data_IF_274627214397
#
_entry.id   IF_274627214397
#
_cell.length_a   1.000
_cell.length_b   1.000
_cell.length_c   1.000
_cell.angle_alpha   90.00
_cell.angle_beta   90.00
_cell.angle_gamma   90.00
#
_symmetry.space_group_name_H-M   'P 1'
#
loop_
_entity.id
_entity.type
_entity.pdbx_description
1 polymer ?
#
# COMPACT_ATOMS: atom_id res chain seq x y z
N UNK A 1 -8.92 27.65 45.00
CA UNK A 1 -9.05 27.89 44.21
C UNK A 1 -8.68 26.94 43.62
N UNK A 2 -9.19 25.81 43.20
CA UNK A 2 -8.38 24.58 42.56
C UNK A 2 -8.94 24.26 41.07
N UNK A 3 -8.39 24.64 39.69
CA UNK A 3 -8.83 24.66 38.16
C UNK A 3 -8.65 22.91 38.19
N UNK A 4 -9.46 22.23 38.03
CA UNK A 4 -9.30 20.80 37.42
C UNK A 4 -9.95 20.91 35.59
N UNK A 5 -8.95 20.84 35.11
CA UNK A 5 -8.97 20.68 33.87
C UNK A 5 -10.06 19.89 33.47
N UNK A 6 -11.08 19.83 32.97
CA UNK A 6 -12.21 18.13 32.20
C UNK A 6 -11.15 18.34 30.68
N UNK A 7 -10.64 16.77 30.91
CA UNK A 7 -10.19 16.20 29.22
C UNK A 7 -11.70 16.31 28.74
N UNK A 8 -11.99 17.10 27.93
CA UNK A 8 -13.61 16.51 27.00
C UNK A 8 -12.93 15.77 26.09
N UNK A 9 -12.95 14.30 25.77
CA UNK A 9 -12.54 13.38 25.17
C UNK A 9 -14.13 13.03 23.83
N UNK A 10 -13.84 14.15 22.92
CA UNK A 10 -14.82 13.62 21.75
C UNK A 10 -14.48 12.31 21.37
N UNK A 11 -15.66 11.51 21.73
CA UNK A 11 -16.06 10.47 20.86
C UNK A 11 -16.93 10.37 20.07
N UNK A 12 -16.37 10.32 18.86
CA UNK A 12 -17.33 10.25 17.54
C UNK A 12 -18.24 9.10 17.42
N UNK A 13 -19.69 9.32 17.10
CA UNK A 13 -21.11 8.34 16.90
C UNK A 13 -21.87 8.61 18.39
N UNK A 14 -21.44 9.72 18.88
CA UNK A 14 -22.82 10.36 19.65
C UNK A 14 -23.91 10.79 19.67
N UNK A 15 -25.10 10.71 19.26
CA UNK A 15 -26.52 11.58 18.90
C UNK A 15 -26.64 12.51 19.67
N UNK A 16 -27.19 13.76 19.71
CA UNK A 16 -26.97 15.30 20.05
C UNK A 16 -28.17 15.06 21.48
N UNK A 17 -28.92 14.42 20.70
CA UNK A 17 -30.12 14.31 21.82
C UNK A 17 -30.06 13.33 22.99
N UNK A 18 -29.22 12.25 22.47
CA UNK A 18 -28.66 11.41 23.77
C UNK A 18 -27.55 12.06 24.98
N UNK A 19 -26.86 12.86 24.20
CA UNK A 19 -26.05 13.76 25.03
C UNK A 19 -27.00 15.20 25.99
N UNK A 20 -28.34 15.78 25.81
CA UNK A 20 -28.70 16.35 26.09
C UNK A 20 -29.40 15.58 27.38
N UNK A 21 -30.21 14.25 27.02
CA UNK A 21 -30.73 13.35 28.36
C UNK A 21 -29.62 13.10 29.21
N UNK A 22 -28.87 12.67 29.30
CA UNK A 22 -27.50 12.60 29.83
C UNK A 22 -27.22 13.60 30.80
N UNK A 23 -27.15 14.43 30.09
CA UNK A 23 -27.27 16.15 31.01
C UNK A 23 -27.70 16.60 31.82
N UNK A 24 -29.33 16.32 31.16
CA UNK A 24 -30.23 16.38 32.49
C UNK A 24 -30.26 15.46 33.24
N UNK A 25 -30.46 13.79 32.91
CA UNK A 25 -30.02 12.95 34.20
C UNK A 25 -29.01 13.39 35.25
N UNK A 26 -27.95 13.60 35.21
CA UNK A 26 -26.58 13.80 35.43
C UNK A 26 -26.78 14.89 36.43
N UNK A 27 -28.19 16.23 36.28
CA UNK A 27 -28.48 17.32 37.27
C UNK A 27 -29.54 16.84 37.99
N UNK A 28 -30.44 16.26 37.70
CA UNK A 28 -31.44 15.45 38.96
C UNK A 28 -31.01 14.42 39.70
N UNK A 29 -30.27 14.44 40.83
CA UNK A 29 -29.40 13.95 41.48
C UNK A 29 -30.28 12.15 41.79
N UNK A 30 -29.55 10.98 41.94
CA UNK A 30 -29.93 9.84 43.29
C UNK A 30 -31.24 9.49 43.08
N UNK A 31 -30.85 7.78 42.42
CA UNK A 31 -31.74 6.97 42.02
C UNK A 31 -32.77 6.97 41.11
N UNK A 32 -32.20 6.52 39.98
CA UNK A 32 -32.84 5.81 38.94
C UNK A 32 -31.45 5.37 37.85
N UNK A 33 -31.18 4.02 38.12
CA UNK A 33 -30.02 3.16 36.91
C UNK A 33 -31.15 3.55 35.68
N UNK A 34 -30.51 4.33 34.50
CA UNK A 34 -31.37 3.97 33.71
C UNK A 34 -31.07 2.47 32.88
N UNK A 35 -32.03 2.09 32.66
CA UNK A 35 -31.94 0.63 32.13
C UNK A 35 -31.51 0.90 30.45
N UNK A 36 -30.28 0.68 30.37
CA UNK A 36 -30.09 0.71 28.90
C UNK A 36 -30.85 0.11 28.24
N UNK A 37 -31.67 1.40 27.16
CA UNK A 37 -32.22 1.26 25.91
C UNK A 37 -30.60 0.91 24.76
N UNK A 38 -30.37 0.23 24.87
CA UNK A 38 -29.07 -0.16 23.83
C UNK A 38 -29.83 -0.95 23.04
N UNK A 39 -30.20 -0.58 21.94
CA UNK A 39 -30.64 -1.48 20.55
C UNK A 39 -29.71 -2.48 20.51
N UNK A 40 -30.46 -3.99 21.82
CA UNK A 40 -29.78 -5.16 21.31
C UNK A 40 -29.07 -5.41 19.80
N UNK A 41 -27.65 -5.47 19.61
CA UNK A 41 -27.18 -5.44 18.22
C UNK A 41 -26.76 -7.22 18.54
N UNK A 42 -27.50 -8.31 18.25
CA UNK A 42 -26.88 -9.56 17.86
C UNK A 42 -25.80 -10.10 16.56
N UNK A 43 -24.41 -10.21 17.50
CA UNK A 43 -23.84 -10.97 16.15
C UNK A 43 -23.87 -12.12 15.40
N UNK A 44 -24.38 -12.65 14.40
CA UNK A 44 -25.01 -13.66 14.02
C UNK A 44 -23.62 -13.85 13.00
N UNK A 45 -23.25 -15.22 12.95
CA UNK A 45 -22.31 -15.72 11.45
C UNK A 45 -23.70 -16.38 9.99
N UNK A 46 -23.15 -16.06 9.04
CA UNK A 46 -23.93 -15.74 7.96
C UNK A 46 -23.14 -16.71 6.48
N UNK A 47 -23.80 -18.00 6.12
CA UNK A 47 -23.08 -18.81 5.76
C UNK A 47 -23.58 -18.21 4.03
N UNK A 48 -22.74 -18.79 3.09
CA UNK A 48 -23.07 -18.49 1.70
C UNK A 48 -24.58 -19.29 1.28
N UNK A 49 -25.13 -18.24 0.43
CA UNK A 49 -26.47 -19.22 0.10
C UNK A 49 -26.40 -19.73 -0.75
N UNK A 50 -27.04 -21.26 -0.78
CA UNK A 50 -26.39 -22.36 -1.59
C UNK A 50 -26.98 -21.85 -2.47
N UNK A 51 -27.95 -21.28 -2.95
CA UNK A 51 -29.20 -20.70 -4.35
C UNK A 51 -28.38 -19.60 -5.09
N UNK A 52 -27.32 -19.73 -4.84
CA UNK A 52 -26.12 -18.46 -5.91
C UNK A 52 -24.65 -18.96 -6.11
N UNK A 53 -24.74 -20.07 -6.08
CA UNK A 53 -23.32 -20.42 -6.23
C UNK A 53 -22.92 -20.34 -7.50
N UNK A 54 -23.60 -20.58 -8.37
CA UNK A 54 -22.93 -19.73 -9.25
C UNK A 54 -22.81 -18.26 -9.87
N UNK A 55 -23.66 -17.63 -9.00
CA UNK A 55 -23.00 -16.22 -8.59
C UNK A 55 -21.64 -16.12 -7.94
N UNK A 56 -21.00 -16.61 -6.80
CA UNK A 56 -20.13 -17.25 -5.97
C UNK A 56 -19.18 -17.20 -7.27
N UNK A 57 -19.36 -18.28 -8.05
CA UNK A 57 -18.28 -18.76 -9.10
C UNK A 57 -17.96 -17.71 -10.51
N UNK A 58 -18.84 -16.91 -10.57
CA UNK A 58 -18.71 -15.78 -11.58
C UNK A 58 -18.07 -14.55 -10.59
N UNK A 59 -18.32 -14.12 -9.84
CA UNK A 59 -18.04 -12.86 -8.60
C UNK A 59 -16.28 -13.31 -8.47
N UNK A 60 -16.01 -14.40 -8.37
CA UNK A 60 -14.46 -15.03 -8.49
C UNK A 60 -13.34 -14.46 -9.19
N UNK A 61 -13.66 -13.96 -10.55
CA UNK A 61 -13.18 -13.26 -11.62
C UNK A 61 -13.41 -11.77 -11.29
N UNK A 62 -14.18 -11.19 -10.47
CA UNK A 62 -14.20 -10.00 -10.01
C UNK A 62 -12.70 -9.03 -9.33
N UNK A 63 -12.78 -8.40 -9.35
CA UNK A 63 -11.51 -7.54 -8.86
C UNK A 63 -12.03 -6.41 -7.80
N UNK A 64 -10.64 -6.42 -6.71
CA UNK A 64 -10.99 -4.95 -5.46
C UNK A 64 -10.14 -4.04 -5.43
N UNK A 65 -9.45 -3.45 -4.94
CA UNK A 65 -8.83 -2.78 -4.27
C UNK A 65 -8.36 -2.54 -2.86
N UNK A 66 -7.36 -2.59 -2.15
CA UNK A 66 -7.09 -2.12 -0.95
C UNK A 66 -6.50 -1.05 -0.72
N UNK A 67 -6.95 0.50 -0.45
CA UNK A 67 -5.97 1.59 -0.39
C UNK A 67 -6.05 1.46 1.44
N UNK A 68 -5.03 1.23 1.46
CA UNK A 68 -4.13 2.08 2.76
C UNK A 68 -2.90 2.91 2.55
N UNK A 69 -3.78 3.91 3.86
CA UNK A 69 -2.77 5.36 3.82
C UNK A 69 -1.77 4.93 4.68
N UNK A 70 -1.13 3.89 5.36
CA UNK A 70 0.30 3.59 5.73
C UNK A 70 1.18 3.90 4.49
N UNK A 71 2.20 3.49 5.42
CA UNK A 71 3.87 4.48 4.77
C UNK A 71 3.95 3.86 3.54
N UNK A 72 3.47 4.52 2.40
CA UNK A 72 3.92 4.24 1.24
C UNK A 72 5.58 3.99 0.83
N UNK A 73 6.08 2.96 0.01
CA UNK A 73 7.80 2.66 0.14
C UNK A 73 8.02 3.00 -1.55
N UNK A 74 9.03 3.19 -1.68
CA UNK A 74 9.69 3.57 -3.01
C UNK A 74 9.71 2.30 -4.00
N UNK A 75 8.90 2.63 -5.25
CA UNK A 75 8.42 1.64 -6.45
C UNK A 75 9.71 0.48 -6.22
N UNK A 76 10.72 1.16 -6.31
CA UNK A 76 12.32 0.51 -6.70
C UNK A 76 12.42 -1.08 -5.34
N UNK A 77 12.33 -0.43 -4.33
CA UNK A 77 12.52 -0.91 -2.79
C UNK A 77 11.18 -2.04 -3.14
N UNK A 78 9.80 -1.71 -3.42
CA UNK A 78 8.81 -2.93 -3.67
C UNK A 78 9.17 -3.84 -4.82
N UNK A 79 9.48 -3.46 -5.31
CA UNK A 79 10.13 -4.59 -7.00
C UNK A 79 10.94 -5.21 -6.30
N UNK A 80 12.18 -4.72 -5.85
CA UNK A 80 12.90 -5.94 -5.29
C UNK A 80 12.74 -6.69 -4.22
N UNK A 81 12.02 -6.08 -3.21
CA UNK A 81 11.53 -6.56 -2.18
C UNK A 81 9.71 -8.26 -3.06
N UNK A 82 9.19 -7.47 -3.78
CA UNK A 82 8.20 -8.38 -4.68
C UNK A 82 9.02 -9.86 -5.24
N UNK A 83 10.09 -9.24 -5.86
CA UNK A 83 11.01 -10.48 -6.67
C UNK A 83 11.29 -11.16 -5.76
N UNK A 84 11.95 -10.86 -4.36
CA UNK A 84 12.77 -11.64 -3.94
C UNK A 84 11.68 -12.78 -3.07
N UNK A 85 10.76 -12.21 -2.87
CA UNK A 85 8.97 -12.94 -2.04
C UNK A 85 9.02 -13.76 -3.13
N UNK A 86 8.44 -13.67 -4.37
CA UNK A 86 8.75 -14.83 -5.70
C UNK A 86 9.65 -15.47 -5.93
N UNK A 87 10.91 -15.26 -5.23
CA UNK A 87 12.04 -16.49 -5.63
C UNK A 87 11.94 -17.36 -4.79
N UNK A 88 11.50 -16.74 -2.88
CA UNK A 88 11.47 -17.31 -1.65
C UNK A 88 10.66 -18.51 -1.55
N UNK A 89 9.56 -17.98 -2.46
CA UNK A 89 8.24 -18.64 -2.15
C UNK A 89 8.12 -20.03 -3.35
N UNK A 90 9.56 -19.53 -4.26
CA UNK A 90 8.89 -20.93 -5.51
C UNK A 90 7.88 -20.81 -6.18
N UNK A 91 7.78 -19.38 -6.52
CA UNK A 91 6.49 -19.07 -7.63
C UNK A 91 7.19 -18.71 -8.62
N UNK A 92 8.32 -17.78 -8.93
CA UNK A 92 9.44 -17.93 -9.66
C UNK A 92 11.01 -17.46 -9.45
N UNK A 93 11.67 -18.52 -9.40
CA UNK A 93 12.90 -18.80 -9.14
C UNK A 93 14.15 -17.95 -9.71
N UNK A 94 13.42 -17.54 -11.06
CA UNK A 94 14.85 -16.72 -11.70
C UNK A 94 13.98 -15.07 -11.30
N UNK A 95 13.15 -14.51 -10.87
CA UNK A 95 12.16 -13.52 -10.44
C UNK A 95 13.66 -12.28 -9.82
N UNK A 96 14.02 -12.79 -9.09
CA UNK A 96 15.03 -11.90 -8.08
C UNK A 96 16.37 -11.58 -8.53
N UNK A 97 16.84 -12.46 -9.50
CA UNK A 97 17.78 -12.44 -10.78
C UNK A 97 17.61 -11.63 -11.75
N UNK A 98 16.49 -11.87 -12.28
CA UNK A 98 15.68 -11.18 -13.82
C UNK A 98 16.02 -9.24 -13.08
N UNK A 99 15.10 -9.28 -12.25
CA UNK A 99 14.66 -7.91 -11.74
C UNK A 99 16.15 -7.24 -11.52
N UNK A 100 16.99 -7.94 -10.60
CA UNK A 100 17.98 -7.30 -10.11
C UNK A 100 18.66 -6.96 -11.15
N UNK A 101 18.86 -7.67 -12.36
CA UNK A 101 19.89 -7.30 -13.97
C UNK A 101 19.24 -6.53 -14.40
N UNK A 102 17.72 -6.07 -14.67
CA UNK A 102 17.23 -5.03 -15.44
C UNK A 102 17.16 -3.73 -14.49
N UNK A 103 17.03 -3.64 -13.50
CA UNK A 103 16.89 -2.28 -12.61
C UNK A 103 18.76 -2.01 -12.71
N UNK A 104 19.78 -2.78 -12.21
CA UNK A 104 20.93 -2.65 -12.82
C UNK A 104 20.75 -1.76 -14.12
N UNK A 105 20.41 -2.64 -15.08
CA UNK A 105 20.92 -1.83 -16.30
C UNK A 105 19.92 -0.73 -16.50
N UNK A 106 18.62 -0.70 -16.36
CA UNK A 106 18.19 1.00 -15.62
C UNK A 106 19.25 1.90 -15.17
N UNK A 107 20.09 1.51 -13.99
CA UNK A 107 20.86 2.23 -13.50
C UNK A 107 21.99 2.65 -14.15
N UNK A 108 22.64 2.08 -15.47
CA UNK A 108 23.45 1.91 -16.21
C UNK A 108 22.98 3.02 -17.71
N UNK A 109 21.94 2.82 -18.04
CA UNK A 109 21.19 3.90 -18.71
C UNK A 109 20.89 5.12 -17.95
N UNK A 110 20.41 5.14 -17.02
CA UNK A 110 20.79 6.86 -16.40
C UNK A 110 21.83 7.34 -15.85
N UNK A 111 22.74 6.73 -15.67
CA UNK A 111 24.27 7.01 -14.96
C UNK A 111 24.58 7.57 -17.01
N UNK A 112 24.41 7.08 -17.87
CA UNK A 112 25.06 7.14 -19.35
C UNK A 112 24.63 8.71 -19.59
N UNK A 113 22.89 8.61 -18.99
CA UNK A 113 22.25 9.94 -19.59
C UNK A 113 23.07 10.92 -19.11
N UNK A 114 23.22 10.73 -17.67
CA UNK A 114 24.05 11.99 -16.83
C UNK A 114 25.11 12.37 -17.45
N UNK A 115 25.74 11.28 -18.34
CA UNK A 115 26.94 11.72 -18.14
C UNK A 115 26.94 12.67 -19.88
N UNK A 116 25.90 11.96 -20.70
CA UNK A 116 25.95 12.92 -22.26
C UNK A 116 25.22 14.18 -21.75
N UNK A 117 24.41 14.68 -20.41
CA UNK A 117 23.99 15.51 -20.32
C UNK A 117 24.97 17.37 -19.82
N UNK A 118 26.60 16.42 -19.73
CA UNK A 118 27.44 17.10 -19.47
C UNK A 118 27.99 18.01 -18.25
N UNK A 119 26.37 17.65 -17.18
CA UNK A 119 26.49 18.47 -15.68
C UNK A 119 27.40 16.93 -14.80
N UNK A 120 27.71 16.37 -15.45
CA UNK A 120 27.92 14.89 -14.36
C UNK A 120 28.96 14.77 -13.66
N UNK A 121 29.97 16.04 -14.09
CA UNK A 121 31.21 16.63 -12.90
C UNK A 121 30.79 17.54 -11.87
N UNK A 122 30.39 18.40 -12.71
CA UNK A 122 29.60 19.55 -11.82
C UNK A 122 28.69 18.94 -10.59
N UNK A 123 28.20 18.00 -10.85
CA UNK A 123 26.80 17.26 -9.73
C UNK A 123 27.41 16.55 -9.10
N UNK A 124 28.47 15.71 -9.35
CA UNK A 124 29.32 15.11 -8.63
C UNK A 124 30.45 15.82 -7.68
N UNK A 125 30.64 17.04 -8.39
CA UNK A 125 31.82 18.24 -7.60
C UNK A 125 30.84 18.72 -6.31
N UNK A 126 29.81 19.19 -6.48
CA UNK A 126 28.89 19.85 -5.73
C UNK A 126 28.49 18.77 -4.68
N UNK A 127 28.25 17.59 -4.83
CA UNK A 127 27.74 16.29 -3.82
C UNK A 127 29.18 15.69 -3.16
N UNK A 128 30.41 16.07 -3.66
CA UNK A 128 31.76 15.50 -2.85
C UNK A 128 32.38 16.32 -2.25
N UNK A 129 31.81 18.25 -2.49
CA UNK A 129 32.60 19.25 -2.11
C UNK A 129 33.67 19.88 -2.91
N UNK A 130 34.01 18.83 -4.50
CA UNK A 130 35.25 19.46 -5.26
C UNK A 130 35.39 19.24 -6.38
N UNK A 131 35.95 19.39 -7.32
CA UNK A 131 36.19 19.55 -8.90
C UNK A 131 36.68 18.21 -9.03
N UNK A 132 35.59 17.41 -9.88
CA UNK A 132 36.03 15.92 -10.44
C UNK A 132 37.46 15.47 -11.02
N UNK A 133 37.80 16.39 -11.61
CA UNK A 133 38.73 16.64 -12.32
C UNK A 133 40.24 16.58 -12.44
N UNK A 134 40.90 16.10 -11.22
CA UNK A 134 42.30 15.78 -11.00
C UNK A 134 42.38 15.34 -9.71
N UNK A 135 42.92 13.38 -9.83
CA UNK A 135 43.86 12.98 -8.65
C UNK A 135 45.19 13.25 -8.75
N UNK A 136 45.68 13.70 -7.75
CA UNK A 136 47.29 13.45 -8.16
C UNK A 136 47.22 12.51 -6.64
N UNK A 137 47.90 11.57 -7.16
CA UNK A 137 47.98 10.67 -5.81
C UNK A 137 49.55 10.75 -5.24
N UNK A 138 49.06 11.02 -3.48
CA UNK A 138 50.00 10.55 -3.04
C UNK A 138 49.78 10.30 -1.88
N UNK A 139 50.92 8.61 -1.97
CA UNK A 139 51.09 7.96 -1.04
C UNK A 139 51.46 8.09 0.21
N UNK A 140 50.91 8.43 1.41
CA UNK A 140 51.54 9.05 2.80
C UNK A 140 50.66 9.80 3.46
N UNK A 141 50.15 9.47 4.66
CA UNK A 141 49.30 10.07 5.51
C UNK A 141 48.08 10.60 5.55
N UNK A 142 47.33 10.09 6.20
CA UNK A 142 45.72 10.81 6.67
C UNK A 142 46.16 12.88 6.60
N UNK A 143 45.80 12.78 5.83
CA UNK A 143 45.15 14.61 5.89
C UNK A 143 44.89 14.94 4.63
N UNK A 144 43.52 15.89 4.79
CA UNK A 144 42.92 16.91 3.61
C UNK A 144 44.63 17.40 2.67
N UNK A 145 44.39 17.92 1.45
CA UNK A 145 45.32 18.07 0.70
C UNK A 145 44.47 19.33 0.37
N UNK A 146 44.76 20.56 0.80
CA UNK A 146 44.02 21.65 0.46
C UNK A 146 44.88 22.33 -0.77
N UNK A 147 45.06 22.26 -2.09
CA UNK A 147 45.93 22.90 -3.10
C UNK A 147 45.34 24.29 -3.13
N UNK A 148 46.27 25.37 -2.46
CA UNK A 148 45.81 26.97 -2.24
C UNK A 148 45.90 27.50 -3.97
N UNK A 149 46.67 26.66 -5.22
CA UNK A 149 46.90 27.24 -6.10
C UNK A 149 45.26 27.19 -6.96
N UNK A 150 44.19 26.09 -6.59
CA UNK A 150 43.30 25.78 -7.35
C UNK A 150 42.30 26.18 -6.44
N UNK A 151 41.99 26.12 -4.87
CA UNK A 151 41.10 25.85 -3.71
C UNK A 151 40.40 25.24 -4.05
N UNK A 152 41.18 23.60 -4.19
CA UNK A 152 40.22 22.62 -4.48
C UNK A 152 40.59 21.65 -2.69
N UNK A 153 40.04 20.90 -2.57
CA UNK A 153 40.26 19.97 -1.37
C UNK A 153 40.01 18.43 -1.77
N UNK A 154 40.67 17.54 -1.71
CA UNK A 154 40.70 16.00 -2.55
C UNK A 154 40.08 15.49 -1.05
N UNK A 155 39.25 14.77 -2.00
CA UNK A 155 38.40 14.10 -0.91
C UNK A 155 39.37 12.58 -0.63
N UNK A 156 39.00 12.51 0.47
CA UNK A 156 39.36 10.65 1.23
C UNK A 156 38.76 9.65 0.62
N UNK A 157 39.35 9.11 0.30
CA UNK A 157 38.67 7.85 0.13
C UNK A 157 37.62 6.91 1.32
N UNK A 158 37.49 7.24 2.42
CA UNK A 158 36.85 7.32 3.13
C UNK A 158 35.03 8.33 3.08
N UNK A 159 35.68 8.95 2.86
CA UNK A 159 34.40 10.11 2.72
C UNK A 159 33.22 9.40 1.33
N UNK A 160 34.28 8.88 0.18
CA UNK A 160 33.52 8.48 -0.61
C UNK A 160 32.83 7.08 -0.25
N UNK A 161 33.44 6.00 0.42
CA UNK A 161 32.61 4.83 0.89
C UNK A 161 31.93 5.08 1.96
N UNK A 162 31.47 6.48 2.95
CA UNK A 162 30.69 7.13 3.24
C UNK A 162 29.48 7.08 2.34
N UNK A 163 29.64 8.00 1.45
CA UNK A 163 28.45 8.48 0.53
C UNK A 163 27.92 7.67 -0.06
N UNK A 164 29.19 6.83 -0.48
CA UNK A 164 28.15 5.43 -1.18
C UNK A 164 27.32 4.56 -0.28
N UNK A 165 27.72 4.30 0.81
CA UNK A 165 26.47 3.68 1.56
C UNK A 165 25.85 4.28 1.88
N UNK A 166 25.63 5.47 2.22
CA UNK A 166 24.32 6.55 1.82
C UNK A 166 23.48 6.46 1.30
N UNK A 167 24.06 5.98 -0.48
CA UNK A 167 23.28 6.10 -1.54
C UNK A 167 22.80 4.91 -1.99
N UNK A 168 23.13 3.95 -0.97
CA UNK A 168 22.82 2.12 -0.95
C UNK A 168 21.67 2.44 0.11
N UNK A 169 21.05 3.29 1.12
CA UNK A 169 20.14 3.50 2.06
C UNK A 169 19.02 3.98 0.98
N UNK A 170 18.81 4.74 0.02
CA UNK A 170 18.15 5.15 -0.72
C UNK A 170 17.67 4.57 -1.82
N UNK A 171 18.64 3.96 -2.75
CA UNK A 171 17.92 2.31 -3.63
C UNK A 171 17.67 1.98 -2.58
N UNK A 172 18.12 1.44 -1.78
CA UNK A 172 17.85 -0.05 -0.73
C UNK A 172 18.26 -1.54 -1.26
N UNK A 173 18.01 -2.35 -0.50
CA UNK A 173 17.94 -3.75 -0.82
C UNK A 173 19.45 -4.53 -1.30
N UNK A 174 20.51 -3.68 -1.16
CA UNK A 174 21.70 -3.63 -1.72
C UNK A 174 22.41 -3.10 -2.90
N UNK A 175 21.39 -2.55 -3.79
CA UNK A 175 21.54 -2.91 -5.51
C UNK A 175 22.79 -1.23 -5.34
N UNK A 176 23.28 -1.03 -4.73
CA UNK A 176 24.73 -0.19 -4.68
C UNK A 176 25.98 -1.23 -4.74
N UNK A 177 25.52 -2.30 -3.80
CA UNK A 177 26.98 -3.28 -4.12
C UNK A 177 26.84 -4.56 -4.98
N UNK A 178 25.73 -4.50 -5.41
CA UNK A 178 25.43 -5.33 -6.57
C UNK A 178 25.91 -4.32 -8.10
N UNK A 179 25.22 -3.20 -7.89
CA UNK A 179 26.22 -2.18 -9.39
C UNK A 179 27.43 -2.58 -9.03
N UNK A 180 28.42 -2.27 -7.36
CA UNK A 180 29.40 -2.15 -7.55
C UNK A 180 30.38 -3.61 -7.98
N UNK A 181 29.44 -4.93 -7.58
CA UNK A 181 30.33 -6.06 -8.12
C UNK A 181 29.79 -6.04 -9.95
N UNK A 182 28.93 -5.93 -10.56
CA UNK A 182 28.75 -6.03 -11.40
C UNK A 182 29.71 -5.35 -12.66
N UNK A 183 30.29 -3.77 -12.21
CA UNK A 183 31.38 -3.25 -12.69
C UNK A 183 32.44 -2.97 -11.99
N UNK A 184 32.90 -4.50 -11.43
CA UNK A 184 34.52 -4.97 -10.56
C UNK A 184 35.28 -4.56 -11.60
N UNK A 185 35.15 -4.44 -12.34
CA UNK A 185 36.70 -4.38 -13.54
C UNK A 185 37.13 -3.08 -14.25
N UNK A 186 36.27 -1.95 -13.39
CA UNK A 186 36.39 -0.72 -13.49
C UNK A 186 37.43 0.16 -11.93
N UNK A 187 38.18 1.11 -12.06
CA UNK A 187 38.23 1.43 -10.89
C UNK A 187 37.04 1.87 -9.49
N UNK A 188 37.19 1.49 -8.57
CA UNK A 188 36.37 1.19 -7.87
C UNK A 188 35.68 2.45 -6.85
N UNK A 189 36.64 3.72 -7.10
CA UNK A 189 36.30 5.10 -6.54
C UNK A 189 35.40 5.47 -8.08
N UNK A 190 35.90 5.51 -9.25
CA UNK A 190 34.96 6.11 -10.14
C UNK A 190 33.34 5.76 -10.23
N UNK A 191 33.53 3.93 -9.98
CA UNK A 191 31.97 3.74 -9.72
C UNK A 191 31.26 3.63 -8.61
N UNK A 192 31.99 4.04 -7.67
CA UNK A 192 31.00 4.59 -6.64
C UNK A 192 30.68 5.87 -6.41
N UNK A 193 31.60 6.89 -7.33
CA UNK A 193 31.15 8.23 -7.33
C UNK A 193 29.57 8.08 -8.46
N UNK A 194 29.48 7.38 -8.86
CA UNK A 194 28.12 7.05 -10.50
C UNK A 194 26.95 6.51 -9.23
N UNK A 195 27.18 5.88 -8.67
CA UNK A 195 26.14 6.01 -7.94
C UNK A 195 25.47 6.83 -6.68
N UNK A 196 26.66 7.64 -6.48
CA UNK A 196 26.54 9.04 -5.70
C UNK A 196 26.06 9.72 -5.85
N UNK A 197 26.37 10.01 -7.40
CA UNK A 197 25.69 11.12 -8.35
C UNK A 197 24.37 10.62 -8.72
N UNK A 198 24.26 9.51 -9.40
CA UNK A 198 22.82 8.66 -9.15
C UNK A 198 21.82 9.10 -8.31
N UNK A 199 22.13 8.56 -7.27
CA UNK A 199 21.11 8.65 -6.08
C UNK A 199 20.80 10.41 -5.58
N UNK A 200 21.69 11.14 -5.80
CA UNK A 200 21.30 12.80 -5.95
C UNK A 200 20.11 13.33 -7.26
N UNK A 201 20.55 12.75 -8.32
CA UNK A 201 19.58 13.05 -8.99
C UNK A 201 18.37 12.80 -9.29
N UNK A 202 17.44 13.68 -8.70
CA UNK A 202 15.75 13.47 -8.54
C UNK A 202 15.10 12.99 -9.80
N UNK A 203 15.46 14.19 -10.81
CA UNK A 203 15.12 13.56 -11.99
C UNK A 203 15.46 11.39 -12.96
N UNK A 204 16.73 11.94 -12.84
CA UNK A 204 16.84 9.94 -12.96
C UNK A 204 16.32 8.97 -11.64
N UNK A 205 16.06 9.21 -10.24
CA UNK A 205 15.57 8.76 -9.54
C UNK A 205 14.32 8.55 -9.53
N UNK A 206 13.36 9.80 -10.09
CA UNK A 206 12.03 10.00 -10.90
C UNK A 206 12.23 8.94 -11.78
N UNK A 207 12.59 8.49 -12.94
CA UNK A 207 12.63 7.81 -13.98
C UNK A 207 13.14 6.37 -13.59
N UNK A 208 13.74 6.21 -12.72
CA UNK A 208 14.04 4.50 -12.01
C UNK A 208 12.81 3.99 -10.57
N UNK A 209 12.18 4.77 -10.94
CA UNK A 209 11.05 4.71 -9.72
C UNK A 209 9.76 4.46 -10.64
N UNK A 210 9.60 5.31 -11.86
CA UNK A 210 8.45 5.04 -13.21
C UNK A 210 8.58 3.70 -13.36
N UNK A 211 9.77 3.03 -13.65
CA UNK A 211 10.27 2.12 -14.58
C UNK A 211 9.93 0.87 -13.61
N UNK A 212 10.26 1.10 -12.25
CA UNK A 212 10.33 0.10 -11.16
C UNK A 212 8.67 -0.03 -10.81
N UNK A 213 7.56 0.59 -10.53
CA UNK A 213 6.23 0.61 -10.66
C UNK A 213 5.81 -0.13 -11.36
N UNK A 214 5.99 0.15 -12.58
CA UNK A 214 5.47 -0.94 -13.92
C UNK A 214 5.77 -1.98 -14.07
N UNK A 215 7.43 -2.44 -13.48
CA UNK A 215 7.67 -4.08 -13.75
C UNK A 215 7.38 -4.31 -12.40
N UNK A 216 6.79 -3.74 -11.18
CA UNK A 216 6.40 -3.97 -10.32
C UNK A 216 4.99 -4.78 -10.39
N UNK A 217 3.59 -3.50 -11.06
CA UNK A 217 2.54 -4.09 -11.39
C UNK A 217 2.84 -5.34 -12.29
N UNK A 218 3.85 -5.40 -13.42
CA UNK A 218 3.63 -6.63 -14.46
C UNK A 218 4.48 -7.77 -14.07
N UNK A 219 5.37 -7.49 -12.82
CA UNK A 219 5.73 -8.67 -12.34
C UNK A 219 4.58 -9.59 -11.07
N UNK A 220 3.93 -8.58 -10.35
CA UNK A 220 2.76 -8.37 -9.78
C UNK A 220 1.37 -9.34 -10.96
N UNK A 221 0.67 -8.94 -11.56
CA UNK A 221 -0.41 -9.09 -12.63
C UNK A 221 0.07 -10.78 -12.65
N UNK A 222 1.35 -11.07 -13.95
CA UNK A 222 1.80 -12.40 -13.75
C UNK A 222 1.84 -13.44 -13.20
N UNK A 223 1.64 -12.87 -11.77
CA UNK A 223 2.37 -14.31 -10.80
C UNK A 223 1.01 -14.12 -9.77
N UNK A 224 -0.08 -13.32 -9.39
CA UNK A 224 -0.63 -12.81 -8.80
C UNK A 224 -1.94 -14.57 -8.50
N UNK A 225 -1.92 -15.52 -9.48
CA UNK A 225 -2.97 -16.83 -9.29
C UNK A 225 -2.38 -17.28 -8.60
N UNK A 226 -0.74 -17.81 -8.51
CA UNK A 226 0.33 -18.63 -8.18
C UNK A 226 0.52 -18.06 -6.94
N UNK A 227 0.27 -16.83 -6.78
CA UNK A 227 0.05 -15.71 -5.16
C UNK A 227 -0.97 -15.96 -4.34
N UNK A 228 -2.21 -16.74 -4.95
CA UNK A 228 -3.32 -16.97 -4.12
C UNK A 228 -3.55 -18.25 -3.94
N UNK A 229 -2.77 -19.04 -4.06
CA UNK A 229 -2.79 -20.56 -4.23
C UNK A 229 -1.87 -20.88 -2.54
N UNK A 230 -1.13 -19.66 -1.66
CA UNK A 230 -0.24 -19.68 -0.83
C UNK A 230 -0.98 -20.08 0.04
N UNK A 231 -0.47 -20.15 1.49
CA UNK A 231 -0.99 -20.24 2.76
C UNK A 231 -1.24 -18.18 3.54
N UNK A 232 -2.04 -18.70 4.40
CA UNK A 232 -2.86 -17.38 4.51
C UNK A 232 -1.27 -16.76 4.98
N UNK A 233 -0.67 -16.66 5.95
CA UNK A 233 0.84 -15.78 6.29
C UNK A 233 1.92 -15.50 4.96
N UNK A 234 1.63 -15.69 4.51
CA UNK A 234 2.20 -15.51 2.81
C UNK A 234 1.81 -14.69 2.36
N UNK A 235 0.57 -14.63 1.61
CA UNK A 235 -0.07 -13.96 1.07
C UNK A 235 -0.02 -12.56 1.96
N UNK A 236 -0.18 -12.48 3.62
CA UNK A 236 -0.11 -11.30 3.99
C UNK A 236 1.15 -10.37 3.42
N UNK A 237 2.44 -10.87 3.30
CA UNK A 237 3.94 -10.70 2.94
C UNK A 237 3.35 -9.79 1.75
N UNK A 238 2.70 -10.62 0.31
CA UNK A 238 2.23 -9.53 -1.19
C UNK A 238 1.53 -8.44 -0.86
N UNK A 239 0.11 -8.91 0.13
CA UNK A 239 -0.82 -7.72 0.52
C UNK A 239 0.15 -6.54 0.77
N UNK A 240 1.45 -6.83 1.67
CA UNK A 240 1.72 -5.41 2.62
C UNK A 240 2.28 -4.54 1.41
N UNK A 241 2.97 -5.62 0.34
CA UNK A 241 3.87 -5.13 -0.69
C UNK A 241 2.54 -4.07 -1.54
N UNK A 242 1.79 -4.76 -1.51
CA UNK A 242 0.54 -4.18 -3.00
C UNK A 242 -0.01 -2.75 -1.92
N UNK A 243 -0.12 -3.01 -0.83
CA UNK A 243 -0.79 -1.77 0.04
C UNK A 243 0.66 -0.48 -0.15
N UNK A 244 1.54 -0.99 0.24
CA UNK A 244 2.62 0.15 -0.12
C UNK A 244 2.95 0.58 -1.61
N UNK A 245 2.45 0.37 -2.20
CA UNK A 245 2.42 1.07 -3.32
C UNK A 245 1.45 2.60 -3.66
N UNK A 246 2.51 2.93 -3.79
CA UNK A 246 1.45 4.34 -4.05
C UNK A 246 0.03 4.45 -5.56
N UNK A 247 0.36 3.67 -6.24
CA UNK A 247 -0.93 3.28 -7.43
C UNK A 247 -1.33 2.23 -6.58
N UNK A 248 -2.93 2.15 -6.42
CA UNK A 248 -4.21 1.46 -6.39
C UNK A 248 -3.35 0.07 -7.12
N UNK A 249 -3.37 -1.10 -6.79
CA UNK A 249 -3.05 -2.11 -7.56
C UNK A 249 -4.75 -3.45 -7.61
N UNK A 250 -4.81 -3.76 -8.52
CA UNK A 250 -6.23 -4.57 -8.70
C UNK A 250 -5.87 -5.86 -7.64
N UNK A 251 -7.17 -6.59 -6.82
CA UNK A 251 -6.95 -7.75 -6.65
C UNK A 251 -7.60 -8.25 -6.65
N UNK A 252 -7.75 -10.01 -6.90
CA UNK A 252 -8.89 -10.79 -6.72
C UNK A 252 -9.74 -10.14 -5.52
N UNK A 253 -11.24 -9.53 -5.63
CA UNK A 253 -12.11 -10.06 -4.60
C UNK A 253 -12.92 -11.19 -4.23
N UNK A 254 -12.36 -11.76 -3.49
CA UNK A 254 -12.79 -13.02 -2.42
C UNK A 254 -13.75 -12.86 -1.69
N UNK A 255 -14.96 -13.40 -1.91
CA UNK A 255 -15.84 -13.11 -0.72
C UNK A 255 -15.49 -14.66 0.16
N UNK A 256 -15.78 -14.50 1.51
CA UNK A 256 -15.65 -15.66 2.00
C UNK A 256 -16.75 -16.87 2.55
N UNK A 257 -16.48 -17.71 2.94
CA UNK A 257 -17.92 -18.78 3.30
C UNK A 257 -18.40 -18.66 3.82
N UNK A 258 -18.24 -17.75 4.97
CA UNK A 258 -19.14 -16.99 5.99
C UNK A 258 -18.59 -15.27 6.68
N UNK A 259 -19.67 -14.93 7.15
CA UNK A 259 -19.72 -13.36 7.58
C UNK A 259 -19.81 -13.34 8.64
N UNK A 260 -19.54 -12.51 9.78
CA UNK A 260 -19.96 -11.25 10.97
C UNK A 260 -20.84 -10.73 10.30
N UNK A 261 -22.41 -11.01 10.56
CA UNK A 261 -23.11 -10.18 10.69
C UNK A 261 -23.67 -9.30 12.09
N UNK A 262 -24.39 -7.94 12.00
CA UNK A 262 -24.97 -7.43 13.22
C UNK A 262 -26.58 -7.00 12.95
N UNK A 263 -27.42 -7.77 13.77
CA UNK A 263 -28.78 -7.74 13.53
C UNK A 263 -28.96 -7.02 14.46
N UNK A 264 -30.33 -6.29 14.48
CA UNK A 264 -30.80 -5.02 15.41
C UNK A 264 -32.03 -6.11 15.61
N UNK A 265 -33.05 -5.39 16.81
CA UNK A 265 -34.23 -5.11 16.76
C UNK A 265 -35.36 -5.33 15.81
N UNK A 266 -34.90 -3.72 14.66
CA UNK A 266 -35.88 -3.49 13.66
C UNK A 266 -35.54 -4.09 12.46
N UNK A 267 -34.46 -5.27 12.28
CA UNK A 267 -34.14 -6.25 11.22
C UNK A 267 -35.29 -6.36 10.64
N UNK A 268 -35.60 -6.71 9.41
CA UNK A 268 -36.83 -6.84 8.42
C UNK A 268 -36.13 -8.19 7.58
N UNK A 269 -36.76 -9.42 7.42
CA UNK A 269 -36.51 -10.30 6.14
C UNK A 269 -36.67 -9.26 4.96
N UNK A 270 -35.76 -10.28 4.51
CA UNK A 270 -35.18 -9.08 2.93
C UNK A 270 -34.42 -10.51 2.17
N UNK A 271 -35.44 -10.81 1.20
CA UNK A 271 -34.80 -12.14 0.29
C UNK A 271 -33.80 -11.84 -1.12
N UNK A 272 -32.78 -12.67 -1.55
CA UNK A 272 -32.15 -12.83 -2.13
C UNK A 272 -30.81 -12.01 -1.92
N UNK A 273 -31.01 -12.20 -0.53
CA UNK A 273 -29.24 -11.85 -0.45
C UNK A 273 -28.14 -12.80 -0.24
N UNK A 274 -26.83 -12.37 -0.72
CA UNK A 274 -25.75 -13.61 -1.40
C UNK A 274 -25.47 -14.53 0.19
N UNK A 275 -25.24 -14.33 1.05
CA UNK A 275 -25.50 -14.44 2.71
C UNK A 275 -26.88 -14.80 3.08
N UNK A 276 -27.30 -16.12 4.10
CA UNK A 276 -28.07 -16.30 5.09
C UNK A 276 -27.61 -16.86 5.89
N UNK A 277 -28.63 -16.97 7.38
CA UNK A 277 -28.46 -18.10 8.48
C UNK A 277 -28.98 -19.47 7.90
N UNK A 278 -28.80 -20.24 8.62
CA UNK A 278 -28.88 -21.87 8.48
C UNK A 278 -30.26 -21.87 7.81
N UNK A 279 -31.37 -21.50 8.08
CA UNK A 279 -32.97 -21.53 7.69
C UNK A 279 -32.83 -21.11 6.31
N UNK A 280 -31.96 -20.29 5.77
CA UNK A 280 -32.02 -19.57 4.59
C UNK A 280 -32.75 -18.30 4.82
N UNK A 281 -32.67 -17.45 5.64
CA UNK A 281 -33.01 -16.37 5.63
C UNK A 281 -32.28 -15.04 5.93
N UNK A 282 -32.67 -13.93 5.83
CA UNK A 282 -31.30 -12.89 5.85
C UNK A 282 -32.15 -11.63 6.02
N UNK A 283 -31.83 -11.38 7.11
CA UNK A 283 -32.12 -9.84 8.04
C UNK A 283 -31.33 -9.15 8.20
N UNK A 284 -31.65 -8.09 8.32
CA UNK A 284 -30.97 -6.45 8.33
C UNK A 284 -32.16 -5.37 8.68
N UNK A 285 -31.40 -4.66 9.19
CA UNK A 285 -31.85 -3.12 9.43
C UNK A 285 -31.55 -2.24 8.20
N UNK A 286 -32.37 -1.61 7.06
CA UNK A 286 -32.62 -0.83 5.88
C UNK A 286 -32.65 0.35 6.22
N UNK A 287 -32.20 1.52 6.01
CA UNK A 287 -32.96 2.72 5.40
C UNK A 287 -33.79 2.65 4.65
N UNK A 288 -34.89 3.58 4.40
CA UNK A 288 -35.85 3.81 3.34
C UNK A 288 -35.13 3.73 1.61
N UNK A 289 -34.17 4.57 1.51
CA UNK A 289 -33.25 4.28 0.34
C UNK A 289 -33.03 3.16 0.10
N UNK A 290 -32.20 2.93 0.98
CA UNK A 290 -31.55 0.99 0.98
C UNK A 290 -32.20 -0.29 0.28
N UNK A 291 -33.84 0.16 1.23
CA UNK A 291 -34.63 -0.65 1.01
C UNK A 291 -35.56 -0.46 -0.12
N UNK A 292 -35.98 0.97 -0.60
CA UNK A 292 -36.22 1.25 -1.75
C UNK A 292 -35.57 0.58 -3.03
N UNK A 293 -34.12 0.68 -3.07
CA UNK A 293 -33.38 0.27 -3.90
C UNK A 293 -32.96 -1.33 -4.47
N UNK A 294 -33.29 -1.89 -3.03
CA UNK A 294 -33.51 -3.06 -3.43
C UNK A 294 -34.95 -3.41 -4.05
N UNK A 295 -35.64 -3.26 -3.39
CA UNK A 295 -36.70 -3.72 -3.88
C UNK A 295 -37.13 -3.43 -5.05
N UNK A 296 -36.57 -2.43 -6.20
CA UNK A 296 -36.53 -2.09 -7.02
C UNK A 296 -35.52 -2.71 -8.18
N UNK A 297 -34.48 -3.05 -7.57
CA UNK A 297 -33.50 -3.78 -8.76
C UNK A 297 -33.86 -5.14 -8.69
N UNK A 298 -34.57 -5.70 -7.57
CA UNK A 298 -35.24 -7.46 -7.29
C UNK A 298 -36.87 -7.44 -8.82
N UNK A 299 -37.68 -6.25 -8.54
CA UNK A 299 -38.28 -5.98 -9.34
C UNK A 299 -37.80 -5.85 -10.78
N UNK A 300 -37.14 -5.38 -11.03
CA UNK A 300 -36.16 -5.44 -12.39
C UNK A 300 -35.88 -6.29 -12.74
N UNK A 301 -35.35 -7.51 -12.07
CA UNK A 301 -34.71 -8.52 -12.25
C UNK A 301 -33.19 -8.80 -11.74
N UNK A 302 -33.55 -8.28 -11.03
CA UNK A 302 -31.57 -8.75 -10.28
C UNK A 302 -32.21 -10.06 -9.23
N UNK A 303 -30.53 -10.63 -9.83
CA UNK A 303 -30.72 -12.66 -9.46
C UNK A 303 -30.36 -12.47 -7.65
N UNK A 304 -29.14 -11.18 -7.37
CA UNK A 304 -29.41 -11.53 -5.76
C UNK A 304 -29.19 -10.06 -5.63
N UNK A 305 -28.44 -9.66 -4.20
CA UNK A 305 -27.76 -8.63 -4.10
C UNK A 305 -26.61 -9.01 -2.82
N UNK A 306 -25.70 -8.16 -2.56
CA UNK A 306 -24.84 -7.84 -1.43
C UNK A 306 -24.79 -6.77 -0.25
N UNK A 307 -24.75 -7.26 0.63
CA UNK A 307 -24.22 -5.26 1.14
C UNK A 307 -23.21 -5.36 1.87
N UNK A 308 -22.29 -5.00 1.00
CA UNK A 308 -21.03 -4.48 1.21
C UNK A 308 -20.63 -3.21 2.27
N UNK A 309 -20.43 -4.71 3.43
CA UNK A 309 -19.63 -3.78 4.85
C UNK A 309 -18.48 -2.41 4.84
N UNK A 310 -18.60 -2.06 5.33
CA UNK A 310 -17.07 -0.91 5.00
C UNK A 310 -16.36 -1.64 5.85
N UNK A 311 -14.91 -1.01 5.62
CA UNK A 311 -13.96 -1.89 6.46
C UNK A 311 -13.49 -3.11 6.24
N UNK A 312 -14.51 -4.20 6.09
CA UNK A 312 -14.09 -5.43 6.13
C UNK A 312 -12.62 -5.67 5.28
N UNK A 313 -12.55 -6.92 5.49
CA UNK A 313 -11.67 -7.71 4.89
C UNK A 313 -11.93 -7.89 2.97
N UNK A 314 -13.18 -8.54 3.09
CA UNK A 314 -13.93 -8.67 2.02
C UNK A 314 -14.50 -7.43 1.22
N UNK A 315 -14.79 -6.43 1.63
CA UNK A 315 -15.25 -5.68 1.14
C UNK A 315 -14.63 -4.97 -0.31
N UNK A 316 -15.98 -4.91 -0.97
CA UNK A 316 -15.73 -4.17 -1.93
C UNK A 316 -15.39 -2.83 -2.04
N UNK A 317 -14.53 -2.35 -2.66
CA UNK A 317 -13.34 -1.51 -2.06
C UNK A 317 -12.79 -0.77 -3.68
N UNK A 318 -13.24 0.37 -3.63
CA UNK A 318 -12.68 1.01 -5.21
C UNK A 318 -12.03 2.37 -5.30
N UNK A 319 -11.01 3.17 -5.53
CA UNK A 319 -10.28 4.15 -5.72
C UNK A 319 -10.87 4.62 -6.58
N UNK A 320 -10.96 6.21 -5.87
CA UNK A 320 -11.51 7.04 -6.42
C UNK A 320 -10.47 8.66 -6.21
N UNK A 321 -10.54 9.24 -7.24
CA UNK A 321 -9.93 10.32 -7.21
C UNK A 321 -10.38 11.79 -6.33
N UNK A 322 -9.91 12.52 -5.40
CA UNK A 322 -10.43 13.47 -4.83
C UNK A 322 -9.16 14.83 -4.66
N UNK A 323 -9.54 16.20 -5.35
CA UNK A 323 -7.84 16.69 -5.40
C UNK A 323 -6.75 16.29 -5.47
N UNK A 324 -6.42 15.28 -6.18
CA UNK A 324 -5.13 14.79 -6.87
C UNK A 324 -4.79 13.35 -5.75
N UNK A 325 -5.53 13.29 -4.55
CA UNK A 325 -5.60 12.51 -3.74
C UNK A 325 -6.53 10.97 -4.12
N UNK A 326 -5.62 10.12 -3.87
CA UNK A 326 -6.69 8.55 -4.25
C UNK A 326 -7.18 7.93 -2.95
N UNK A 327 -8.44 7.91 -2.74
CA UNK A 327 -9.21 7.13 -1.63
C UNK A 327 -10.03 6.01 -1.87
N UNK A 328 -10.24 5.63 -0.77
CA UNK A 328 -11.22 4.32 -0.58
C UNK A 328 -12.63 4.90 -0.92
N UNK A 329 -13.29 3.98 -1.70
CA UNK A 329 -15.00 3.86 -1.91
C UNK A 329 -15.67 2.81 -1.34
N UNK A 330 -16.27 2.23 -0.81
CA UNK A 330 -16.77 1.07 -0.91
C UNK A 330 -18.64 1.55 -0.97
N UNK A 331 -19.33 0.99 -2.14
CA UNK A 331 -20.41 0.96 -2.08
C UNK A 331 -21.03 0.26 -1.16
N UNK A 332 -22.57 0.55 -0.69
CA UNK A 332 -23.44 0.13 0.32
C UNK A 332 -23.79 -1.34 -0.63
N UNK A 333 -24.08 -1.15 -1.18
CA UNK A 333 -24.83 -2.41 -1.86
C UNK A 333 -24.52 -2.87 -2.87
N UNK A 334 -24.36 -4.34 -3.51
CA UNK A 334 -23.63 -4.50 -5.03
C UNK A 334 -24.88 -5.63 -5.48
N UNK A 335 -25.59 -5.23 -6.43
CA UNK A 335 -26.55 -5.81 -7.33
C UNK A 335 -26.14 -7.11 -8.20
N UNK A 336 -26.29 -8.15 -8.57
CA UNK A 336 -26.03 -8.91 -9.27
C UNK A 336 -27.42 -9.02 -10.40
N UNK A 337 -26.75 -8.83 -11.74
CA UNK A 337 -27.86 -9.40 -12.60
C UNK A 337 -28.04 -10.15 -13.43
N UNK A 338 -28.55 -10.82 -14.56
CA UNK A 338 -27.87 -11.91 -15.26
C UNK A 338 -27.99 -10.99 -16.61
N UNK A 339 -27.33 -11.72 -17.98
CA UNK A 339 -26.60 -10.94 -18.82
C UNK A 339 -28.22 -11.68 -19.76
#
# INVERSE_FOLDING_TARGET
MSKTKGLIRFLPYFDEETVKNVVNALRDSEAVMPTETGTNKELVTLGRNLEFSDVFDAMDNLITYRIDSARKQAPLKLLIQLSRALTMDGIDLKAQKTVKNAVLSKMDEEISRLKESGDYDTRGAAITGFSLGILIFEYGDNAYSFDESTQTMVVSEFDISRHFEQAGRILGEGLHKEYWIRHSTRDHIDVKKEIIVLTNDTDAMERINDYAENEFITLYEKNKRSIARLNEARKNIYERLINASAQPIAIPWVLPDSIDFSVSDNSIKIDRHLYCSEDGTFQASLNPWEKGVIEEELKNGAVCWLRNLDRKKWSLEIPYEVGGVITSMFPDLVVVRAD
#
